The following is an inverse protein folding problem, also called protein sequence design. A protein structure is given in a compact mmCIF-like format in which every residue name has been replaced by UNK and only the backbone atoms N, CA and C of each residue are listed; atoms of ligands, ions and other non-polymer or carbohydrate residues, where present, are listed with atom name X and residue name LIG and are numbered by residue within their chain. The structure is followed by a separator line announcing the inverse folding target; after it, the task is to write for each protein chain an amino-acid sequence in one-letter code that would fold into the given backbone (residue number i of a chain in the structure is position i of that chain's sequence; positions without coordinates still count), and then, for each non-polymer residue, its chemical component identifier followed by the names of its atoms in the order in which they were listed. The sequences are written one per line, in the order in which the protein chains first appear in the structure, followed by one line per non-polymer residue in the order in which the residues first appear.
data_IF_085244929330
#
_entry.id   IF_085244929330
#
_cell.length_a   1.000
_cell.length_b   1.000
_cell.length_c   1.000
_cell.angle_alpha   90.00
_cell.angle_beta   90.00
_cell.angle_gamma   90.00
#
_symmetry.space_group_name_H-M   'P 1'
#
loop_
_entity.id
_entity.type
_entity.pdbx_description
1 polymer ?
#
# COMPACT_ATOMS: atom_id res chain seq x y z
N UNK A 1 3.32 29.29 -10.81
CA UNK A 1 3.81 29.75 -9.56
C UNK A 1 3.08 29.77 -8.52
N UNK A 2 3.25 29.67 -7.19
CA UNK A 2 2.43 29.55 -5.96
C UNK A 2 1.68 30.67 -5.53
N UNK A 3 0.43 30.53 -5.75
CA UNK A 3 -0.22 32.09 -4.82
C UNK A 3 0.04 31.59 -3.26
N UNK A 4 1.27 32.48 -3.06
CA UNK A 4 1.29 32.73 -1.53
C UNK A 4 -0.01 33.69 -0.74
N UNK A 5 -0.84 33.80 -1.46
CA UNK A 5 -2.35 34.49 -0.49
C UNK A 5 -3.04 33.23 0.26
N UNK A 6 -2.80 32.09 -0.86
CA UNK A 6 -3.85 31.08 -0.21
C UNK A 6 -3.35 30.56 1.16
N UNK A 7 -1.95 30.46 1.40
CA UNK A 7 -1.40 30.14 2.60
C UNK A 7 -1.89 30.07 4.09
N UNK A 8 -3.05 31.78 4.04
CA UNK A 8 -4.04 32.16 4.83
C UNK A 8 -4.54 30.62 5.30
N UNK A 9 -5.27 30.33 4.49
CA UNK A 9 -6.19 29.67 4.32
C UNK A 9 -5.97 28.38 4.15
N UNK A 10 -6.85 27.07 5.20
CA UNK A 10 -6.72 25.64 5.91
C UNK A 10 -6.93 25.32 3.69
N UNK A 11 -6.38 24.29 3.21
CA UNK A 11 -6.33 23.47 2.54
C UNK A 11 -8.13 22.80 2.46
N UNK A 12 -7.90 22.40 0.99
CA UNK A 12 -9.40 21.01 0.97
C UNK A 12 -9.10 19.78 1.48
N UNK A 13 -9.73 19.84 2.60
CA UNK A 13 -9.49 18.12 3.59
C UNK A 13 -9.80 17.34 2.55
N UNK A 14 -10.37 16.97 1.53
CA UNK A 14 -10.15 16.19 0.50
C UNK A 14 -9.27 15.71 -0.54
N UNK A 15 -8.63 17.14 -0.67
CA UNK A 15 -7.44 17.19 -1.77
C UNK A 15 -8.17 16.83 -3.28
N UNK A 16 -9.44 17.41 -3.24
CA UNK A 16 -10.75 16.88 -4.36
C UNK A 16 -9.55 16.97 -6.16
N UNK A 17 -9.10 18.30 -5.90
CA UNK A 17 -7.83 18.29 -7.66
C UNK A 17 -7.17 17.35 -7.31
N UNK A 18 -6.70 16.83 -6.01
CA UNK A 18 -5.54 15.82 -6.56
C UNK A 18 -6.01 14.32 -6.70
N UNK A 19 -7.19 13.82 -6.02
CA UNK A 19 -7.54 12.80 -6.36
C UNK A 19 -8.26 12.79 -7.56
N UNK A 20 -9.06 13.39 -8.33
CA UNK A 20 -9.62 13.31 -9.06
C UNK A 20 -8.72 13.29 -10.40
N UNK A 21 -7.18 14.39 -10.55
CA UNK A 21 -6.49 13.71 -11.21
C UNK A 21 -5.98 12.36 -11.09
N UNK A 22 -5.59 11.63 -10.00
CA UNK A 22 -5.46 10.32 -9.71
C UNK A 22 -6.41 9.46 -9.79
N UNK A 23 -7.44 10.01 -10.03
CA UNK A 23 -8.51 8.92 -10.68
C UNK A 23 -8.70 9.00 -11.86
N UNK A 24 -8.23 10.21 -12.64
CA UNK A 24 -8.60 10.15 -14.41
C UNK A 24 -7.36 9.68 -14.67
N UNK A 25 -6.22 9.51 -13.89
CA UNK A 25 -4.84 8.90 -14.76
C UNK A 25 -5.06 7.43 -14.56
N UNK A 26 -5.21 6.60 -13.26
CA UNK A 26 -5.54 5.58 -13.06
C UNK A 26 -6.55 4.56 -13.59
N UNK A 27 -7.81 5.75 -14.39
CA UNK A 27 -9.16 5.36 -14.88
C UNK A 27 -10.04 4.45 -13.76
N UNK A 28 -10.09 5.18 -12.69
CA UNK A 28 -10.74 4.53 -11.23
C UNK A 28 -11.57 6.09 -11.27
N UNK A 29 -12.83 5.61 -10.05
CA UNK A 29 -13.64 6.12 -9.45
C UNK A 29 -12.59 7.01 -8.50
N UNK A 30 -12.91 8.98 -8.09
CA UNK A 30 -12.52 9.23 -7.53
C UNK A 30 -12.97 8.64 -5.92
N UNK A 31 -13.95 7.75 -5.31
CA UNK A 31 -14.21 7.05 -4.38
C UNK A 31 -13.07 6.12 -3.61
N UNK A 32 -11.89 5.80 -4.99
CA UNK A 32 -11.30 4.58 -4.60
C UNK A 32 -10.00 5.14 -4.31
N UNK A 33 -9.82 6.43 -4.41
CA UNK A 33 -8.90 7.26 -4.46
C UNK A 33 -8.57 8.22 -2.68
N UNK A 34 -7.86 7.55 -2.21
CA UNK A 34 -6.91 8.16 -0.75
C UNK A 34 -6.09 8.83 -1.07
N UNK A 35 -5.91 9.63 -0.56
CA UNK A 35 -4.56 10.59 -0.61
C UNK A 35 -3.94 11.31 1.14
N UNK A 36 -2.85 10.54 1.43
CA UNK A 36 -2.10 11.09 2.18
C UNK A 36 -1.01 11.57 2.32
N UNK A 37 -0.45 12.20 3.60
CA UNK A 37 1.07 12.64 3.99
C UNK A 37 2.40 11.90 3.38
N UNK A 38 2.47 11.30 2.25
CA UNK A 38 2.87 10.03 1.85
C UNK A 38 2.85 8.94 1.90
N UNK A 39 3.41 8.13 1.93
CA UNK A 39 2.61 6.07 1.60
C UNK A 39 3.12 6.04 3.08
N UNK A 40 3.43 6.05 3.80
CA UNK A 40 3.62 6.12 5.19
C UNK A 40 2.65 6.47 6.21
N UNK A 41 2.07 7.72 6.29
CA UNK A 41 0.45 7.90 6.65
C UNK A 41 -0.43 7.56 6.03
N UNK A 42 -0.63 7.40 4.54
CA UNK A 42 -1.74 5.90 3.82
C UNK A 42 -1.47 4.82 4.67
N UNK A 43 -0.45 4.19 4.88
CA UNK A 43 -0.31 2.81 5.35
C UNK A 43 -0.68 2.94 6.66
N UNK A 44 -0.44 3.43 7.24
CA UNK A 44 -0.98 3.86 9.51
C UNK A 44 -2.30 4.02 9.23
N UNK A 45 -2.46 4.63 8.15
CA UNK A 45 -4.43 5.06 8.12
C UNK A 45 -4.73 3.60 7.77
N UNK A 46 -4.32 3.10 7.09
CA UNK A 46 -4.52 1.70 6.58
C UNK A 46 -5.01 0.59 7.63
N UNK A 47 -3.61 0.24 8.30
CA UNK A 47 -3.51 -0.31 9.61
C UNK A 47 -4.69 -0.02 10.32
N UNK A 48 -5.34 1.03 10.94
CA UNK A 48 -6.45 1.27 11.62
C UNK A 48 -7.93 1.23 11.36
N UNK A 49 -7.54 1.05 10.23
CA UNK A 49 -9.00 1.01 9.28
C UNK A 49 -9.37 -0.63 9.19
N UNK A 50 -8.32 -1.12 8.84
CA UNK A 50 -8.64 -2.38 8.07
C UNK A 50 -7.94 -3.59 8.68
N UNK A 51 -6.97 -3.31 9.54
CA UNK A 51 -6.07 -4.55 10.38
C UNK A 51 -6.56 -4.07 12.32
N UNK A 52 -7.82 -3.99 12.43
CA UNK A 52 -8.26 -3.52 13.70
C UNK A 52 -8.69 -4.78 14.38
N UNK A 53 -8.15 -6.12 14.70
CA UNK A 53 -8.74 -7.59 15.17
C UNK A 53 -7.29 -8.05 15.90
N UNK A 54 -8.02 -9.04 16.77
CA UNK A 54 -7.18 -10.11 16.99
C UNK A 54 -6.20 -11.11 16.29
N UNK A 55 -6.38 -11.17 14.98
CA UNK A 55 -5.85 -11.89 14.44
C UNK A 55 -4.58 -11.13 13.66
N UNK A 56 -2.94 -11.74 13.48
CA UNK A 56 -1.93 -11.39 13.44
C UNK A 56 -2.07 -10.49 11.77
N UNK A 57 -1.44 -9.53 11.73
CA UNK A 57 -1.41 -9.13 10.06
C UNK A 57 0.07 -9.50 10.20
N UNK A 58 -0.27 -9.96 8.47
CA UNK A 58 1.45 -10.81 7.86
C UNK A 58 2.02 -9.46 6.98
N UNK A 59 3.56 -9.87 7.34
CA UNK A 59 3.95 -8.89 5.76
C UNK A 59 5.42 -9.63 6.47
N UNK A 60 6.37 -9.77 5.48
CA UNK A 60 7.59 -10.40 5.06
C UNK A 60 8.55 -9.85 6.16
N UNK A 61 9.46 -10.83 6.61
CA UNK A 61 10.52 -10.82 7.84
C UNK A 61 11.57 -10.02 7.41
N UNK A 62 12.02 -9.79 5.99
CA UNK A 62 12.84 -8.60 5.33
C UNK A 62 12.32 -7.62 5.10
N UNK A 63 11.62 -6.25 5.07
CA UNK A 63 10.18 -6.01 4.24
C UNK A 63 11.50 -4.06 4.86
N UNK A 64 10.10 -3.27 4.70
CA UNK A 64 10.27 -2.14 5.17
C UNK A 64 9.68 -1.87 6.35
N UNK A 65 10.92 -1.32 6.61
CA UNK A 65 10.71 -1.11 8.40
C UNK A 65 9.68 -0.56 9.32
N UNK A 66 9.17 0.36 9.11
CA UNK A 66 7.75 0.83 9.76
C UNK A 66 6.39 0.07 9.45
N UNK A 67 6.62 -1.48 8.76
CA UNK A 67 5.01 -2.08 9.31
C UNK A 67 4.78 -2.72 10.82
N UNK A 68 6.12 -3.10 10.70
CA UNK A 68 6.05 -3.94 12.71
C UNK A 68 6.41 -2.10 13.78
N UNK A 69 6.50 -0.94 12.80
CA UNK A 69 6.55 0.50 14.08
C UNK A 69 5.01 0.50 14.48
N UNK A 70 3.85 0.52 13.02
CA UNK A 70 3.01 1.17 12.80
C UNK A 70 1.80 0.00 14.17
N UNK A 71 2.56 -1.52 13.78
CA UNK A 71 1.45 -2.36 13.65
C UNK A 71 1.84 -2.25 15.78
N UNK A 72 2.72 -2.11 16.28
CA UNK A 72 3.46 -1.93 17.51
C UNK A 72 2.98 -0.62 18.13
N UNK A 73 2.84 0.32 17.29
CA UNK A 73 1.87 1.77 17.59
C UNK A 73 0.28 1.39 17.91
N UNK A 74 -0.11 0.85 17.20
CA UNK A 74 -1.43 0.67 17.14
C UNK A 74 -2.12 -0.88 17.72
N UNK A 75 -0.79 -1.39 18.34
CA UNK A 75 -1.41 -2.90 19.15
C UNK A 75 -2.01 -3.95 18.54
N UNK A 76 -1.52 -3.69 17.06
CA UNK A 76 -2.26 -4.74 16.37
C UNK A 76 -0.63 -6.02 16.28
N UNK A 77 -1.67 -7.23 16.70
CA UNK A 77 -0.90 -8.49 16.37
C UNK A 77 -0.27 -8.33 14.77
N UNK A 78 0.59 -8.94 14.93
CA UNK A 78 1.58 -9.47 13.43
C UNK A 78 2.49 -11.02 13.41
N UNK A 79 2.39 -11.49 12.74
CA UNK A 79 3.44 -12.45 12.40
C UNK A 79 4.15 -12.13 10.60
N UNK A 80 5.65 -12.05 11.02
CA UNK A 80 6.67 -12.20 9.78
C UNK A 80 6.80 -13.89 9.12
N UNK A 81 5.93 -13.66 7.94
CA UNK A 81 6.35 -15.09 7.19
C UNK A 81 8.16 -15.14 6.86
N UNK A 82 8.83 -15.81 6.84
CA UNK A 82 10.55 -15.74 6.07
C UNK A 82 10.57 -16.03 4.89
N UNK A 83 11.22 -14.71 4.13
CA UNK A 83 11.41 -15.04 2.38
C UNK A 83 12.30 -16.14 2.28
N UNK A 84 12.49 -16.87 0.93
CA UNK A 84 13.00 -17.74 0.56
C UNK A 84 14.91 -17.41 0.68
N UNK A 85 15.07 -18.43 -0.02
CA UNK A 85 17.24 -18.05 0.24
C UNK A 85 17.23 -17.11 -0.92
N UNK A 86 16.48 -17.10 -1.91
CA UNK A 86 16.52 -15.84 -2.78
C UNK A 86 15.89 -14.42 -2.27
N UNK A 87 15.43 -14.42 -1.13
CA UNK A 87 14.81 -13.41 -1.02
C UNK A 87 12.79 -12.86 -1.78
N UNK A 88 12.47 -14.22 -2.38
CA UNK A 88 11.24 -14.10 -2.62
C UNK A 88 10.04 -14.48 -1.55
N UNK A 89 8.73 -13.53 -1.58
CA UNK A 89 7.91 -14.30 -1.07
C UNK A 89 7.46 -15.18 -1.56
N UNK A 90 6.52 -16.18 -0.36
CA UNK A 90 6.28 -17.58 -0.42
C UNK A 90 4.90 -17.36 -0.62
N UNK A 91 3.81 -17.16 -1.69
CA UNK A 91 2.49 -16.95 -1.62
C UNK A 91 1.86 -17.92 -0.53
N UNK A 92 2.34 -19.08 -0.45
CA UNK A 92 1.28 -20.00 0.59
C UNK A 92 1.86 -19.70 2.15
N UNK A 93 3.02 -19.69 2.28
CA UNK A 93 3.07 -18.54 4.00
C UNK A 93 2.08 -17.51 4.14
N UNK A 94 0.85 -16.71 2.84
CA UNK A 94 0.26 -16.07 3.69
C UNK A 94 -1.32 -16.29 3.40
N UNK A 95 -0.95 -17.71 2.71
CA UNK A 95 -2.71 -18.37 2.93
C UNK A 95 -2.66 -19.07 3.83
N UNK A 96 -3.02 -18.75 5.27
CA UNK A 96 -3.83 -18.84 6.55
C UNK A 96 -4.37 -17.86 7.27
N UNK A 97 -5.50 -18.25 8.04
CA UNK A 97 -6.17 -17.33 8.86
C UNK A 97 -5.18 -16.09 9.19
N UNK A 98 -5.20 -14.45 9.04
CA UNK A 98 -4.98 -13.10 9.27
C UNK A 98 -5.62 -12.27 9.39
N UNK A 99 -5.06 -11.34 9.94
CA UNK A 99 -6.02 -9.70 9.96
C UNK A 99 -5.88 -8.79 9.13
N UNK A 100 -4.66 -9.41 7.89
CA UNK A 100 -4.55 -8.45 6.35
C UNK A 100 -3.14 -8.69 6.60
N UNK A 101 -3.39 -8.50 5.24
CA UNK A 101 -1.52 -8.98 4.60
C UNK A 101 -1.00 -7.38 3.94
N UNK A 102 0.33 -6.77 4.22
CA UNK A 102 1.09 -5.99 3.80
C UNK A 102 2.27 -6.75 2.91
N UNK A 103 2.57 -5.76 2.12
CA UNK A 103 4.16 -6.42 1.26
C UNK A 103 4.50 -5.40 0.43
N UNK A 104 5.63 -5.28 0.01
CA UNK A 104 6.08 -4.24 -0.94
C UNK A 104 6.58 -4.84 -2.18
N UNK A 105 5.76 -3.78 -3.47
CA UNK A 105 5.83 -4.98 -4.58
C UNK A 105 6.31 -3.47 -5.31
N UNK A 106 7.99 -4.00 -5.94
CA UNK A 106 9.42 -4.55 -5.35
C UNK A 106 9.47 -4.53 -4.34
N UNK A 107 9.82 -5.95 -3.83
CA UNK A 107 10.18 -5.58 -1.51
C UNK A 107 11.35 -4.84 -1.91
N UNK A 108 11.49 -4.09 -0.76
CA UNK A 108 12.44 -3.18 0.03
C UNK A 108 12.69 -3.43 1.38
N UNK A 109 13.85 -3.60 1.38
CA UNK A 109 15.27 -3.32 0.89
C UNK A 109 15.64 -4.56 -0.65
N UNK A 110 14.69 -5.47 -0.60
CA UNK A 110 15.49 -6.70 -1.51
C UNK A 110 15.51 -6.58 -2.90
N UNK A 111 14.73 -5.86 -3.50
CA UNK A 111 14.74 -4.92 -4.45
C UNK A 111 13.51 -6.38 -5.53
N UNK A 112 13.46 -7.54 -5.06
CA UNK A 112 12.41 -8.28 -5.59
C UNK A 112 11.30 -8.02 -5.73
N UNK A 113 10.89 -8.64 -6.95
CA UNK A 113 8.99 -8.55 -7.50
C UNK A 113 8.64 -9.29 -7.51
N UNK A 114 7.53 -9.47 -6.91
CA UNK A 114 6.31 -10.70 -6.80
C UNK A 114 5.68 -10.49 -8.17
N UNK A 115 5.73 -11.75 -9.07
CA UNK A 115 4.81 -11.60 -10.04
C UNK A 115 3.40 -11.42 -9.88
N UNK A 116 2.25 -10.99 -10.35
CA UNK A 116 0.97 -10.48 -10.20
C UNK A 116 0.39 -11.99 -10.20
N UNK A 117 0.84 -13.56 -10.77
CA UNK A 117 -0.19 -14.66 -10.68
C UNK A 117 0.32 -14.83 -9.08
N UNK A 118 1.45 -14.54 -8.03
CA UNK A 118 1.73 -14.84 -7.14
C UNK A 118 0.58 -13.74 -6.30
N UNK A 119 0.56 -13.17 -6.57
CA UNK A 119 0.50 -11.69 -6.12
C UNK A 119 -1.62 -12.40 -5.94
N UNK A 120 -2.11 -12.51 -6.83
CA UNK A 120 -3.88 -13.16 -7.37
C UNK A 120 -3.90 -14.56 -6.66
N UNK A 121 -2.73 -15.34 -6.09
CA UNK A 121 -2.88 -16.30 -5.22
C UNK A 121 -3.49 -15.77 -3.55
N UNK A 122 -2.70 -14.98 -3.14
CA UNK A 122 -2.71 -14.30 -2.44
C UNK A 122 -3.72 -13.64 -1.40
N UNK A 123 -4.14 -12.98 -3.04
CA UNK A 123 -5.33 -12.28 -3.18
C UNK A 123 -7.22 -13.63 -3.07
N UNK A 124 -6.35 -14.56 -3.84
CA UNK A 124 -7.66 -15.52 -3.67
C UNK A 124 -8.00 -15.97 -2.81
N UNK A 125 -7.01 -16.33 -1.70
CA UNK A 125 -6.53 -17.12 -0.45
C UNK A 125 -7.44 -16.52 0.76
N UNK A 126 -7.54 -14.95 0.49
CA UNK A 126 -7.72 -13.73 1.33
C UNK A 126 -8.67 -13.02 1.02
N UNK A 127 -10.06 -13.48 0.45
CA UNK A 127 -11.33 -12.37 0.00
C UNK A 127 -11.73 -12.13 1.30
N UNK A 128 -11.27 -12.54 2.62
CA UNK A 128 -12.26 -11.99 4.11
C UNK A 128 -11.43 -10.62 4.56
N UNK A 129 -9.99 -10.18 3.95
CA UNK A 129 -9.44 -9.23 4.91
C UNK A 129 -8.42 -8.41 3.36
N UNK A 130 -8.00 -7.58 3.95
CA UNK A 130 -7.62 -6.49 2.70
C UNK A 130 -5.91 -6.82 2.57
N UNK A 131 -5.46 -7.08 1.53
CA UNK A 131 -4.14 -7.10 1.38
C UNK A 131 -4.12 -5.94 0.39
N UNK A 132 -2.97 -5.00 1.60
CA UNK A 132 -2.26 -4.08 0.74
C UNK A 132 -0.95 -4.46 -0.17
N UNK A 133 -0.75 -3.74 -1.10
CA UNK A 133 0.64 -4.12 -1.99
C UNK A 133 1.20 -2.79 -2.15
N UNK A 134 2.03 -2.65 -1.76
CA UNK A 134 3.06 -1.06 -1.09
C UNK A 134 3.83 -0.97 -2.46
N UNK A 135 3.43 -0.15 -3.28
CA UNK A 135 4.15 -0.18 -4.66
C UNK A 135 4.81 1.20 -4.95
N UNK A 136 5.64 1.44 -3.44
CA UNK A 136 6.50 2.64 -3.63
C UNK A 136 7.76 2.64 -5.03
N UNK A 137 8.10 1.48 -5.00
CA UNK A 137 8.81 1.12 -6.16
C UNK A 137 8.77 0.83 -7.43
N UNK A 138 7.61 0.26 -7.91
CA UNK A 138 7.11 -0.18 -8.92
C UNK A 138 7.52 0.46 -9.99
N UNK A 139 7.12 1.88 -10.27
CA UNK A 139 8.29 3.02 -11.50
C UNK A 139 9.38 2.38 -12.07
N UNK A 140 10.24 1.67 -10.97
CA UNK A 140 11.87 0.97 -11.50
C UNK A 140 11.50 -0.48 -12.09
N UNK A 141 10.61 -0.88 -11.92
CA UNK A 141 10.00 -2.23 -13.34
C UNK A 141 9.02 -2.90 -12.28
N UNK A 142 8.89 -3.52 -13.02
CA UNK A 142 7.72 -4.70 -12.63
C UNK A 142 6.40 -4.32 -13.20
N UNK A 143 5.16 -5.34 -13.52
CA UNK A 143 3.48 -5.02 -13.47
C UNK A 143 2.81 -4.61 -12.19
N UNK A 144 2.09 -3.15 -12.38
CA UNK A 144 1.46 -2.73 -11.35
C UNK A 144 0.52 -4.26 -10.99
N UNK A 145 0.01 -3.94 -9.82
CA UNK A 145 -0.82 -4.83 -9.07
C UNK A 145 -2.70 -3.98 -9.16
N UNK A 146 -2.36 -2.56 -9.65
CA UNK A 146 -3.46 -2.23 -10.26
C UNK A 146 -4.36 -2.32 -11.21
N UNK A 147 -3.88 -2.97 -12.42
CA UNK A 147 -4.78 -4.10 -13.27
C UNK A 147 -5.19 -4.70 -12.84
N UNK A 148 -5.20 -5.49 -10.95
CA UNK A 148 -6.31 -6.64 -10.09
C UNK A 148 -7.44 -5.81 -10.11
N UNK A 149 -7.35 -4.58 -10.10
CA UNK A 149 -8.63 -3.85 -9.39
C UNK A 149 -10.33 -4.24 -9.31
N UNK A 150 -10.09 -4.24 -10.96
CA UNK A 150 -11.52 -5.10 -11.20
C UNK A 150 -12.41 -6.23 -10.81
N UNK A 151 -10.89 -7.14 -10.53
CA UNK A 151 -11.50 -8.66 -10.24
C UNK A 151 -11.14 -9.19 -8.58
N UNK A 152 -10.40 -8.09 -7.57
CA UNK A 152 -10.28 -7.89 -6.12
C UNK A 152 -10.56 -6.71 -5.36
N UNK A 153 -12.08 -6.80 -4.57
CA UNK A 153 -12.38 -5.59 -3.46
C UNK A 153 -11.30 -5.57 -2.71
N UNK A 154 -10.73 -6.78 -2.48
CA UNK A 154 -9.44 -6.91 -1.27
C UNK A 154 -8.45 -6.44 -1.26
N UNK A 155 -8.20 -6.11 -2.37
CA UNK A 155 -6.80 -4.85 -3.02
C UNK A 155 -6.28 -3.99 -2.78
N UNK A 156 -5.83 -3.37 -1.72
CA UNK A 156 -5.27 -1.89 -1.63
C UNK A 156 -4.10 -1.82 -2.41
N UNK A 157 -3.78 -1.06 -3.57
CA UNK A 157 -2.40 -0.51 -3.74
C UNK A 157 -1.99 0.48 -3.70
N UNK A 158 -0.96 0.74 -2.82
CA UNK A 158 -0.51 2.12 -2.27
C UNK A 158 1.01 2.30 -2.96
N UNK A 159 0.95 3.62 -3.04
CA UNK A 159 1.96 4.24 -3.95
C UNK A 159 2.24 5.68 -3.40
N UNK A 160 3.69 6.59 -3.62
CA UNK A 160 4.44 7.44 -3.42
C UNK A 160 4.79 8.16 -4.50
N UNK A 161 5.03 9.61 -3.84
CA UNK A 161 5.53 10.47 -5.09
C UNK A 161 7.06 10.90 -4.98
N UNK A 162 7.38 10.50 -3.68
CA UNK A 162 8.97 10.32 -2.98
C UNK A 162 10.04 9.47 -3.40
N UNK A 163 9.67 8.77 -4.73
CA UNK A 163 10.52 7.91 -5.06
C UNK A 163 10.91 8.47 -6.57
N UNK A 164 10.51 7.77 -7.51
CA UNK A 164 10.28 7.73 -8.78
C UNK A 164 10.11 8.95 -9.43
N UNK A 165 9.36 10.16 -8.38
CA UNK A 165 8.56 10.94 -8.91
C UNK A 165 9.57 12.28 -8.07
N UNK A 166 10.61 11.69 -7.67
CA UNK A 166 11.65 12.51 -7.22
C UNK A 166 11.24 13.97 -5.92
N UNK A 167 9.78 13.60 -6.09
CA UNK A 167 8.92 14.63 -4.63
C UNK A 167 9.14 14.27 -3.04
N UNK A 168 10.01 13.33 -2.79
CA UNK A 168 9.95 13.20 -1.38
C UNK A 168 9.58 14.79 -0.06
N UNK A 169 10.20 15.71 -0.18
CA UNK A 169 9.91 16.86 0.21
C UNK A 169 8.47 17.17 0.13
N UNK A 170 7.30 16.88 -0.76
CA UNK A 170 5.92 17.31 -0.74
C UNK A 170 5.11 16.34 0.17
N UNK A 171 5.63 15.48 0.40
CA UNK A 171 4.93 14.24 1.41
C UNK A 171 3.57 14.03 0.71
N UNK A 172 3.77 13.21 -0.64
CA UNK A 172 2.48 12.99 -1.25
C UNK A 172 2.78 11.51 -1.31
N UNK A 173 1.66 11.22 -0.86
CA UNK A 173 1.14 9.46 -0.74
C UNK A 173 -0.05 9.77 -1.14
N UNK A 174 -0.80 8.09 -1.62
CA UNK A 174 -1.62 7.65 -1.56
C UNK A 174 -2.08 6.02 -1.78
N UNK A 175 -3.54 5.77 -1.84
CA UNK A 175 -3.83 4.61 -2.35
C UNK A 175 -4.81 4.31 -3.08
N UNK A 176 -5.12 3.20 -4.09
CA UNK A 176 -6.47 2.97 -4.88
C UNK A 176 -6.56 1.63 -4.20
N UNK A 177 -7.96 1.43 -4.47
CA UNK A 177 -8.96 0.30 -3.35
C UNK A 177 -10.00 -0.30 -4.47
N UNK A 178 -10.41 -1.50 -4.12
CA UNK A 178 -11.30 -1.29 -5.35
C UNK A 178 -12.89 -1.23 -4.45
#
# INVERSE_FOLDING_TARGET
QMDMENYRLYPDPAATKLVKALAAEYGVSDKQVFVGVGSDDVIAMSFLTFFNSDKPVLFPDVSYSFYDVWADLFKIPYERPMLDENFNIKPEDYMRTNGGIVFPNPNAPTGVYLELDNVRKILDANRDVIVIVDEAYIDFGGKSALTLLDEYDNLLVVRTYSKSRSMAGLRIGYAIGG
#
